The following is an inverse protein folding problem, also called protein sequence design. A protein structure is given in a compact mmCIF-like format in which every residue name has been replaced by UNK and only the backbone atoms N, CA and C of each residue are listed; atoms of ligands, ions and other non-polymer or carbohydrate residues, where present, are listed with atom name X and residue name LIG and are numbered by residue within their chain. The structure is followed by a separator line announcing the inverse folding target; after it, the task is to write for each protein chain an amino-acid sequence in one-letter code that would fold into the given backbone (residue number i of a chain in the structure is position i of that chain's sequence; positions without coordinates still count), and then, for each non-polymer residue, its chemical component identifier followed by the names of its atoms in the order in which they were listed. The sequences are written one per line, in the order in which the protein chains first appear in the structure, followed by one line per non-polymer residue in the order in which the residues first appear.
data_IF_321127360453
#
_entry.id   IF_321127360453
#
_cell.length_a   1.000
_cell.length_b   1.000
_cell.length_c   1.000
_cell.angle_alpha   90.00
_cell.angle_beta   90.00
_cell.angle_gamma   90.00
#
_symmetry.space_group_name_H-M   'P 1'
#
loop_
_entity.id
_entity.type
_entity.pdbx_description
1 polymer ?
#
# COMPACT_ATOMS: atom_id res chain seq x y z
N UNK A 1 -1.25 -16.58 11.64
CA UNK A 1 -2.44 -15.55 11.32
C UNK A 1 -1.85 -14.54 12.65
N UNK A 2 -2.18 -12.96 12.28
CA UNK A 2 -2.09 -12.32 13.11
C UNK A 2 -3.26 -11.74 13.69
N UNK A 3 -3.35 -11.95 14.77
CA UNK A 3 -4.32 -10.85 15.51
C UNK A 3 -4.81 -9.49 14.96
N UNK A 4 -5.94 -8.79 14.91
CA UNK A 4 -6.20 -7.62 14.47
C UNK A 4 -5.65 -6.86 15.51
N UNK A 5 -5.78 -7.22 16.74
CA UNK A 5 -5.08 -6.27 18.28
C UNK A 5 -2.83 -6.10 18.01
N UNK A 6 -2.89 -6.65 17.80
CA UNK A 6 -1.32 -7.12 17.32
C UNK A 6 -0.21 -5.98 16.76
N UNK A 7 0.50 -5.18 17.37
CA UNK A 7 1.30 -3.93 16.44
C UNK A 7 2.52 -4.61 15.28
N UNK A 8 2.15 -3.53 14.63
CA UNK A 8 2.80 -4.26 13.51
C UNK A 8 3.57 -3.09 12.86
N UNK A 9 5.47 -3.92 12.97
CA UNK A 9 6.43 -2.31 12.72
C UNK A 9 7.04 -2.77 11.40
N UNK A 10 7.51 -1.26 10.91
CA UNK A 10 7.91 -1.39 9.52
C UNK A 10 9.11 0.05 9.48
N UNK A 11 10.07 -0.05 8.49
CA UNK A 11 11.05 0.79 8.27
C UNK A 11 11.37 0.97 7.09
N UNK A 12 12.22 2.00 6.79
CA UNK A 12 12.55 2.12 5.40
C UNK A 12 14.26 1.57 5.65
N UNK A 13 15.48 1.47 4.40
CA UNK A 13 16.22 0.52 4.55
C UNK A 13 17.48 0.91 5.35
N UNK A 14 17.11 2.46 6.16
CA UNK A 14 18.39 3.17 6.92
C UNK A 14 17.83 2.84 8.39
N UNK A 15 16.26 2.54 8.24
CA UNK A 15 15.89 2.79 10.09
C UNK A 15 15.68 4.29 9.98
N UNK A 16 15.38 5.07 9.17
CA UNK A 16 15.60 6.41 9.18
C UNK A 16 13.97 6.53 9.77
N UNK A 17 12.87 6.30 8.68
CA UNK A 17 11.47 6.25 8.72
C UNK A 17 10.94 5.01 9.52
N UNK A 18 10.46 4.85 10.79
CA UNK A 18 9.80 3.80 11.24
C UNK A 18 8.32 3.79 11.45
N UNK A 19 7.86 2.96 11.42
CA UNK A 19 6.34 3.05 11.77
C UNK A 19 5.60 2.04 12.70
N UNK A 20 4.36 2.18 13.12
CA UNK A 20 3.61 1.04 13.75
C UNK A 20 2.13 1.37 13.62
N UNK A 21 1.94 -0.18 13.31
CA UNK A 21 0.19 0.28 13.69
C UNK A 21 -0.59 -0.86 14.34
N UNK A 22 -1.56 -0.20 15.19
CA UNK A 22 -2.53 -1.33 16.30
C UNK A 22 -3.79 -1.87 15.49
N UNK A 23 -3.77 -0.67 14.25
CA UNK A 23 -5.46 -1.40 13.33
C UNK A 23 -5.80 -2.41 12.51
N UNK A 24 -6.49 -2.50 12.24
CA UNK A 24 -6.81 -3.34 11.55
C UNK A 24 -6.31 -3.15 9.85
N UNK A 25 -5.69 -4.10 9.08
CA UNK A 25 -4.87 -4.11 7.73
C UNK A 25 -5.72 -4.21 6.65
N UNK A 26 -6.18 -3.92 5.93
CA UNK A 26 -6.49 -4.24 4.44
C UNK A 26 -6.17 -5.54 4.25
N UNK A 27 -6.31 -6.40 3.12
CA UNK A 27 -5.60 -7.43 2.91
C UNK A 27 -4.38 -7.09 1.55
N UNK A 28 -3.57 -7.61 1.20
CA UNK A 28 -2.51 -7.01 0.43
C UNK A 28 -3.32 -6.84 -0.79
N UNK A 29 -2.89 -5.77 -1.79
CA UNK A 29 -3.24 -6.03 -3.06
C UNK A 29 -1.81 -6.05 -3.85
N UNK A 30 -1.57 -5.90 -5.05
CA UNK A 30 -0.58 -5.86 -5.93
C UNK A 30 -1.13 -4.73 -7.15
N UNK A 31 -0.83 -3.98 -7.31
CA UNK A 31 -1.43 -2.82 -7.90
C UNK A 31 -0.35 -2.80 -9.15
N UNK A 32 -0.78 -2.69 -10.86
CA UNK A 32 0.28 -2.74 -12.07
C UNK A 32 -0.16 -1.72 -12.60
N UNK A 33 -0.35 -0.52 -11.85
CA UNK A 33 -0.95 0.68 -12.94
C UNK A 33 0.74 1.37 -13.26
N UNK A 34 1.00 2.18 -14.38
CA UNK A 34 1.42 2.67 -14.53
C UNK A 34 2.16 3.47 -13.90
N UNK A 35 1.72 4.56 -12.95
CA UNK A 35 2.77 4.95 -11.65
C UNK A 35 3.25 4.26 -10.59
N UNK A 36 2.22 3.05 -10.30
CA UNK A 36 3.22 2.02 -9.33
C UNK A 36 4.18 1.15 -10.18
N UNK A 37 4.10 1.02 -11.30
CA UNK A 37 5.11 0.00 -12.05
C UNK A 37 6.45 1.22 -11.92
N UNK A 38 6.53 2.82 -12.75
CA UNK A 38 7.60 3.41 -12.81
C UNK A 38 7.88 3.44 -11.46
N UNK A 39 7.41 3.91 -10.41
CA UNK A 39 7.59 4.35 -8.75
C UNK A 39 8.52 3.45 -8.19
N UNK A 40 8.07 2.00 -8.24
CA UNK A 40 8.84 0.54 -8.06
C UNK A 40 9.39 -0.13 -8.83
N UNK A 41 9.27 0.16 -9.73
CA UNK A 41 10.04 -1.01 -10.88
C UNK A 41 9.76 -1.92 -10.88
N UNK A 42 8.84 -2.27 -10.27
CA UNK A 42 7.56 -3.54 -11.08
C UNK A 42 6.45 -3.46 -11.01
N UNK A 43 5.50 -4.03 -9.73
CA UNK A 43 4.68 -3.48 -9.48
C UNK A 43 4.72 -2.99 -7.97
N UNK A 44 3.35 -2.29 -7.26
CA UNK A 44 3.46 -1.96 -6.09
C UNK A 44 2.62 -2.93 -5.03
N UNK A 45 3.04 -3.57 -4.18
CA UNK A 45 1.99 -4.54 -3.00
C UNK A 45 1.70 -3.64 -1.77
N UNK A 46 1.10 -3.68 -1.52
CA UNK A 46 0.42 -2.78 -0.67
C UNK A 46 -0.77 -2.98 0.39
N UNK A 47 -0.67 -2.60 1.75
CA UNK A 47 -1.78 -2.56 2.50
C UNK A 47 -2.74 -1.57 2.47
N UNK A 48 -3.43 -1.62 3.68
CA UNK A 48 -3.55 -0.25 3.92
C UNK A 48 -4.37 -0.38 5.53
N UNK A 49 -4.14 1.59 6.18
CA UNK A 49 -4.99 1.08 7.31
C UNK A 49 -5.28 2.40 7.72
N UNK A 50 -5.91 2.71 8.94
CA UNK A 50 -6.64 4.00 9.07
C UNK A 50 -5.70 5.14 9.75
N UNK A 51 -5.41 6.09 9.57
CA UNK A 51 -4.68 7.36 9.76
C UNK A 51 -4.09 7.14 11.03
N UNK A 52 -5.59 7.10 11.54
CA UNK A 52 -5.42 7.20 13.44
C UNK A 52 -4.85 6.27 14.04
N UNK A 53 -4.42 5.17 12.68
CA UNK A 53 -4.23 3.37 13.66
C UNK A 53 -2.68 3.57 13.49
N UNK A 54 -2.07 4.86 12.84
CA UNK A 54 -0.64 4.26 12.76
C UNK A 54 -0.05 6.03 13.11
N UNK A 55 1.36 5.05 13.34
CA UNK A 55 2.41 5.82 13.91
C UNK A 55 3.92 5.77 12.83
N UNK A 56 4.42 7.31 12.66
CA UNK A 56 5.62 7.54 11.87
C UNK A 56 6.14 8.34 12.31
N UNK A 57 7.47 8.03 12.27
CA UNK A 57 8.74 8.69 12.98
C UNK A 57 9.60 8.97 11.77
N UNK A 58 10.34 10.31 12.04
CA UNK A 58 11.25 10.32 10.95
C UNK A 58 10.56 11.09 10.33
N UNK A 59 11.88 11.51 9.08
CA UNK A 59 11.50 12.80 7.64
C UNK A 59 10.87 11.60 6.47
N UNK A 60 9.75 12.05 6.10
CA UNK A 60 8.87 11.59 4.85
C UNK A 60 8.68 12.30 4.18
N UNK A 61 9.32 12.45 3.10
CA UNK A 61 9.56 13.15 1.46
C UNK A 61 7.88 12.65 0.62
N UNK A 62 7.40 13.94 0.44
CA UNK A 62 6.36 13.62 -0.53
C UNK A 62 6.42 13.85 -1.51
N UNK A 63 5.84 13.62 -2.37
CA UNK A 63 5.66 13.46 -3.90
C UNK A 63 4.24 13.63 -4.47
N UNK A 64 3.60 14.71 -5.01
CA UNK A 64 2.35 14.70 -5.29
C UNK A 64 2.37 13.54 -7.02
N UNK A 65 2.01 12.59 -7.19
CA UNK A 65 2.22 11.92 -7.91
C UNK A 65 0.49 11.87 -8.82
N UNK A 66 -0.22 12.31 -8.25
CA UNK A 66 -1.61 13.21 -9.05
C UNK A 66 -2.24 14.02 -8.51
N UNK A 67 -3.51 14.50 -8.66
CA UNK A 67 -4.70 15.66 -8.23
C UNK A 67 -4.61 14.80 -6.73
N UNK A 68 -4.95 13.77 -6.50
CA UNK A 68 -5.81 13.26 -5.78
C UNK A 68 -4.91 12.44 -4.70
N UNK A 69 -3.48 11.97 -5.02
CA UNK A 69 -2.54 11.32 -4.53
C UNK A 69 -1.43 11.78 -4.13
N UNK A 70 -0.55 11.31 -3.30
CA UNK A 70 0.88 11.55 -3.32
C UNK A 70 1.59 10.25 -2.43
N UNK A 71 2.56 10.14 -3.14
CA UNK A 71 3.94 9.04 -2.50
C UNK A 71 4.91 9.31 -1.56
N UNK A 72 4.65 8.87 -0.60
CA UNK A 72 5.90 9.12 0.76
C UNK A 72 7.25 8.44 0.64
N UNK A 73 8.21 8.70 0.46
CA UNK A 73 9.31 8.02 0.61
C UNK A 73 10.55 8.85 1.86
N UNK A 74 11.28 7.37 2.08
CA UNK A 74 12.09 8.36 3.18
C UNK A 74 13.26 8.64 2.41
N UNK A 75 13.53 10.16 3.22
CA UNK A 75 14.82 11.08 2.83
C UNK A 75 15.93 11.10 2.53
N UNK A 76 16.21 9.85 3.51
CA UNK A 76 17.70 9.58 3.37
C UNK A 76 18.31 8.31 2.63
N UNK A 77 17.22 7.43 2.09
CA UNK A 77 17.32 6.23 1.60
C UNK A 77 16.76 6.04 0.13
N UNK A 78 15.69 6.87 0.23
CA UNK A 78 14.71 6.46 -0.60
C UNK A 78 13.33 5.51 -0.59
N UNK A 79 13.81 4.64 -0.06
CA UNK A 79 12.27 4.09 0.19
C UNK A 79 10.95 4.04 0.53
N UNK A 80 10.58 3.23 -0.89
CA UNK A 80 9.08 3.92 -0.83
C UNK A 80 8.16 3.58 0.39
N UNK A 81 7.65 3.96 1.04
CA UNK A 81 6.80 3.54 2.39
C UNK A 81 5.66 3.96 2.14
N UNK A 82 4.75 4.57 1.32
CA UNK A 82 3.13 5.02 1.86
C UNK A 82 2.73 5.19 0.33
N UNK A 83 1.44 5.72 0.45
CA UNK A 83 1.01 5.91 -0.88
C UNK A 83 -0.29 6.55 -0.29
N UNK A 84 -0.71 7.83 -0.56
CA UNK A 84 -1.85 8.36 0.23
C UNK A 84 -2.44 9.01 -0.58
N UNK A 85 -3.87 8.49 -0.57
CA UNK A 85 -5.14 9.06 -1.48
C UNK A 85 -5.97 10.09 -0.61
N UNK A 86 -5.17 10.91 0.32
CA UNK A 86 -6.16 11.75 0.92
C UNK A 86 -7.27 11.52 1.57
N UNK A 87 -7.86 10.35 1.82
CA UNK A 87 -8.93 9.77 2.03
C UNK A 87 -8.34 9.57 4.08
N UNK A 88 -9.66 8.73 4.99
CA UNK A 88 -9.03 8.54 6.22
C UNK A 88 -8.12 7.19 6.07
N UNK A 89 -7.81 6.61 5.59
CA UNK A 89 -6.68 5.45 4.99
C UNK A 89 -5.24 5.84 4.48
N UNK A 90 -4.44 5.05 4.45
CA UNK A 90 -3.00 5.25 4.65
C UNK A 90 -2.76 4.01 4.00
N UNK A 91 -2.29 3.79 2.97
CA UNK A 91 -1.45 2.28 2.01
C UNK A 91 -0.13 2.73 2.67
N UNK A 92 0.39 1.32 2.82
CA UNK A 92 1.53 0.70 2.85
C UNK A 92 2.25 -0.11 2.60
N UNK A 93 3.35 0.27 1.81
CA UNK A 93 4.10 -0.53 0.81
C UNK A 93 4.73 -2.18 2.05
N UNK A 94 4.06 -3.09 1.34
CA UNK A 94 4.61 -4.50 2.05
C UNK A 94 6.26 -4.63 2.23
N UNK A 95 6.98 -4.70 1.74
CA UNK A 95 8.33 -4.81 1.83
C UNK A 95 9.11 -3.96 2.75
N UNK A 96 8.22 -2.93 3.52
CA UNK A 96 8.63 -1.97 4.95
C UNK A 96 8.42 -2.44 5.86
N UNK A 97 7.61 -3.92 5.78
CA UNK A 97 6.95 -4.25 7.29
C UNK A 97 8.50 -5.27 7.74
N UNK A 98 8.20 -4.80 8.97
CA UNK A 98 9.45 -6.01 9.97
C UNK A 98 8.89 -7.94 9.51
N UNK A 99 9.67 -8.63 8.98
CA UNK A 99 9.33 -10.08 8.90
C UNK A 99 9.22 -10.51 10.50
N UNK A 100 8.41 -11.65 10.59
CA UNK A 100 7.49 -12.36 9.70
C UNK A 100 6.09 -11.37 9.54
N UNK A 101 5.75 -11.07 8.31
CA UNK A 101 4.64 -9.99 7.91
C UNK A 101 3.30 -10.81 8.29
N UNK A 102 3.05 -11.90 7.92
CA UNK A 102 1.77 -12.91 8.69
C UNK A 102 0.49 -12.45 7.71
N UNK A 103 0.92 -11.41 6.70
CA UNK A 103 -0.26 -11.46 5.39
C UNK A 103 0.31 -12.03 3.91
N UNK A 104 -0.73 -12.36 3.67
CA UNK A 104 -0.57 -12.50 2.24
C UNK A 104 -1.26 -11.94 1.26
N UNK A 105 -1.13 -11.82 -0.36
CA UNK A 105 -1.25 -11.20 -1.40
C UNK A 105 -2.67 -11.80 -2.07
N UNK A 106 -4.02 -11.09 -1.57
CA UNK A 106 -5.33 -10.98 -2.33
C UNK A 106 -5.15 -10.96 -3.83
N UNK A 107 -4.98 -10.41 -4.54
CA UNK A 107 -5.63 -9.91 -5.33
C UNK A 107 -4.53 -8.95 -6.47
N UNK A 108 -4.80 -8.40 -7.39
CA UNK A 108 -4.02 -7.57 -8.44
C UNK A 108 -5.04 -6.56 -8.80
N UNK A 109 -4.83 -5.37 -8.97
CA UNK A 109 -5.44 -4.12 -9.26
C UNK A 109 -4.70 -3.81 -10.99
N UNK A 110 -5.78 -2.88 -11.36
CA UNK A 110 -4.92 -2.21 -12.67
C UNK A 110 -3.86 -3.26 -13.81
N UNK A 111 -4.21 -4.78 -14.10
CA UNK A 111 -4.25 -5.60 -14.96
C UNK A 111 -3.81 -5.14 -16.16
N UNK A 112 -5.09 -4.25 -16.44
CA UNK A 112 -4.98 -3.86 -17.95
C UNK A 112 -3.55 -3.13 -18.06
N UNK A 113 -2.76 -2.20 -17.03
CA UNK A 113 -1.71 -1.56 -17.30
C UNK A 113 -0.31 -2.32 -16.95
N UNK A 114 -0.30 -4.08 -16.74
CA UNK A 114 0.91 -4.69 -16.54
C UNK A 114 1.99 -4.58 -17.09
N UNK A 115 3.19 -4.60 -16.70
CA UNK A 115 3.85 -5.12 -17.56
C UNK A 115 3.96 -6.20 -18.65
N UNK A 116 4.64 -6.23 -19.66
CA UNK A 116 4.57 -7.32 -20.38
C UNK A 116 5.40 -8.63 -20.19
N UNK A 117 6.61 -8.02 -19.36
CA UNK A 117 7.74 -9.09 -19.15
C UNK A 117 7.21 -10.13 -18.11
N UNK A 118 6.28 -10.21 -17.44
CA UNK A 118 5.77 -11.08 -16.22
C UNK A 118 4.23 -11.42 -16.46
N UNK A 119 4.08 -12.74 -15.64
CA UNK A 119 2.77 -13.03 -15.74
C UNK A 119 2.05 -13.28 -14.42
N UNK A 120 1.27 -13.69 -14.54
CA UNK A 120 0.47 -13.69 -13.34
C UNK A 120 -0.17 -14.72 -13.19
N UNK A 121 0.25 -15.68 -12.57
CA UNK A 121 -0.40 -17.23 -12.24
C UNK A 121 -0.51 -17.58 -11.08
N UNK A 122 -0.72 -17.22 -9.75
CA UNK A 122 -1.08 -17.29 -8.73
C UNK A 122 -2.48 -17.53 -8.36
N UNK A 123 -3.75 -17.78 -9.16
CA UNK A 123 -4.72 -17.82 -9.46
C UNK A 123 -5.67 -17.10 -8.74
N UNK A 124 -4.89 -15.90 -7.89
CA UNK A 124 -5.66 -14.54 -7.81
C UNK A 124 -6.44 -14.04 -8.85
N UNK A 125 -7.44 -12.84 -7.82
CA UNK A 125 -8.60 -12.32 -8.65
C UNK A 125 -7.45 -10.99 -9.56
N UNK A 126 -7.67 -11.12 -11.10
CA UNK A 126 -6.96 -10.06 -11.51
C UNK A 126 -7.83 -9.23 -11.85
N UNK A 127 -7.98 -7.66 -11.75
CA UNK A 127 -8.98 -6.58 -11.86
C UNK A 127 -8.18 -5.55 -13.26
N UNK A 128 -8.80 -5.72 -14.43
CA UNK A 128 -8.01 -4.51 -15.04
C UNK A 128 -8.19 -3.18 -14.58
N UNK A 129 -9.01 -2.64 -13.67
CA UNK A 129 -8.66 -1.19 -12.99
C UNK A 129 -8.95 -1.84 -11.44
N UNK A 130 -9.48 -0.90 -10.95
CA UNK A 130 -9.68 -0.87 -9.49
C UNK A 130 -10.96 -2.09 -9.14
N UNK A 131 -10.90 -2.40 -8.25
CA UNK A 131 -11.96 -3.21 -7.71
C UNK A 131 -12.12 -3.55 -6.55
N UNK A 132 -13.40 -2.91 -6.26
CA UNK A 132 -14.02 -2.14 -4.59
C UNK A 132 -13.65 -3.25 -4.06
N UNK A 133 -14.27 -4.85 -4.45
CA UNK A 133 -14.04 -6.08 -3.29
C UNK A 133 -12.74 -6.21 -3.31
N UNK A 134 -11.20 -5.94 -3.60
CA UNK A 134 -10.50 -6.03 -3.25
C UNK A 134 -9.28 -4.98 -2.16
N UNK A 135 -10.35 -3.60 -2.50
CA UNK A 135 -9.45 -2.33 -1.94
C UNK A 135 -10.68 -2.27 -0.85
N UNK A 136 -11.83 -2.49 -0.31
CA UNK A 136 -12.77 -2.42 0.92
C UNK A 136 -11.62 -2.45 2.03
N UNK A 137 -11.96 -1.69 3.23
CA UNK A 137 -11.56 -1.36 4.34
C UNK A 137 -13.05 -2.38 5.04
N UNK A 138 -12.81 -2.66 6.30
CA UNK A 138 -13.54 -3.18 7.41
C UNK A 138 -14.51 -1.61 7.63
N UNK A 139 -15.98 -1.64 7.69
CA UNK A 139 -16.56 -0.99 7.82
C UNK A 139 -16.06 0.17 9.03
N UNK A 140 -15.54 0.05 9.76
CA UNK A 140 -14.94 1.28 10.54
C UNK A 140 -14.17 2.10 9.66
N UNK A 141 -13.28 1.82 8.18
CA UNK A 141 -12.37 2.57 7.68
C UNK A 141 -13.13 2.62 6.02
N UNK A 142 -14.68 2.50 6.26
CA UNK A 142 -14.84 2.84 4.56
C UNK A 142 -15.25 4.29 4.45
N UNK A 143 -15.15 5.07 5.33
CA UNK A 143 -15.50 6.73 5.25
C UNK A 143 -14.74 7.37 3.76
N UNK A 144 -13.70 6.67 3.21
CA UNK A 144 -12.85 7.79 2.38
C UNK A 144 -12.22 7.01 1.02
N UNK A 145 -12.50 5.34 1.34
CA UNK A 145 -11.88 4.46 0.11
C UNK A 145 -12.02 4.84 -1.11
N UNK A 146 -12.92 5.89 -1.65
CA UNK A 146 -13.10 6.76 -3.05
C UNK A 146 -11.83 7.25 -3.48
N UNK A 147 -10.65 7.18 -2.86
CA UNK A 147 -9.51 7.79 -3.09
C UNK A 147 -8.57 7.05 -3.23
N UNK A 148 -8.61 5.83 -3.28
CA UNK A 148 -7.87 4.41 -3.76
C UNK A 148 -8.12 4.12 -5.36
N UNK A 149 -9.50 4.90 -6.12
CA UNK A 149 -10.13 4.58 -7.23
C UNK A 149 -8.43 5.43 -8.11
N UNK A 150 -8.01 5.89 -7.86
CA UNK A 150 -7.28 7.13 -8.93
C UNK A 150 -5.71 6.50 -8.47
N UNK A 151 -4.69 5.81 -8.94
CA UNK A 151 -3.53 5.86 -8.91
C UNK A 151 -2.95 6.70 -9.93
N UNK A 152 -3.34 7.25 -10.59
CA UNK A 152 -2.90 7.78 -12.07
C UNK A 152 -3.31 9.64 -11.29
#
# INVERSE_FOLDING_TARGET
KKSMSEIMNGSCLRERVCYSTAGPLRPVIASHCTQCRKSSSHFAAANSTARTSLTITGEVLWYQSSLRARRGFCKNCSSQMFWDGLGNNLSIFLGCFEAPIGLTLSGHTFCAEKGDYYELADSLLQAEANNPDLTRHSIANQGSDNAFHNCH
#
